data_IF_313682403638
#
_entry.id   IF_313682403638
#
_cell.length_a   1.000
_cell.length_b   1.000
_cell.length_c   1.000
_cell.angle_alpha   90.00
_cell.angle_beta   90.00
_cell.angle_gamma   90.00
#
_symmetry.space_group_name_H-M   'P 1'
#
loop_
_entity.id
_entity.type
_entity.pdbx_description
1 polymer ?
#
# COMPACT_ATOMS: atom_id res chain seq x y z
N UNK A 1 25.90 23.32 -2.04
CA UNK A 1 24.85 23.66 -2.24
C UNK A 1 23.47 22.94 -0.75
N UNK A 2 23.51 21.59 -1.21
CA UNK A 2 23.14 21.14 0.38
C UNK A 2 23.39 20.79 1.76
N UNK A 3 25.06 20.47 1.58
CA UNK A 3 25.91 20.39 2.44
C UNK A 3 26.17 21.98 3.44
N UNK A 4 25.97 22.82 3.00
CA UNK A 4 26.48 24.62 3.39
C UNK A 4 25.03 24.93 3.89
N UNK A 5 23.97 24.47 3.65
CA UNK A 5 22.79 24.76 4.21
C UNK A 5 22.51 24.06 5.38
N UNK A 6 23.50 23.20 5.80
CA UNK A 6 23.16 22.22 7.16
C UNK A 6 24.24 22.75 7.92
N UNK A 7 25.43 23.44 7.73
CA UNK A 7 26.24 24.03 8.51
C UNK A 7 25.64 25.24 9.24
N UNK A 8 24.48 26.33 8.51
CA UNK A 8 24.27 27.57 9.14
C UNK A 8 23.20 26.82 10.01
N UNK A 9 22.83 25.91 10.41
CA UNK A 9 21.59 25.69 11.42
C UNK A 9 22.33 25.10 12.45
N UNK A 10 23.89 24.95 12.81
CA UNK A 10 24.70 24.49 13.98
C UNK A 10 24.14 24.93 15.21
N UNK A 11 23.16 25.72 14.93
CA UNK A 11 22.43 26.45 16.49
C UNK A 11 21.78 25.50 17.72
N UNK A 12 21.73 24.28 18.05
CA UNK A 12 21.36 23.43 19.06
C UNK A 12 20.66 22.57 18.56
N UNK A 13 21.14 21.51 17.45
CA UNK A 13 20.75 20.43 16.98
C UNK A 13 21.26 19.27 18.07
N UNK A 14 19.95 18.60 19.10
CA UNK A 14 20.37 17.76 19.79
C UNK A 14 21.07 16.94 18.58
N UNK A 15 22.86 15.97 19.76
CA UNK A 15 22.98 15.26 18.60
C UNK A 15 22.06 13.69 18.74
N UNK A 16 21.99 12.86 17.78
CA UNK A 16 21.35 12.19 17.04
C UNK A 16 21.12 10.51 18.06
N UNK A 17 22.49 10.89 18.92
CA UNK A 17 22.73 9.84 20.44
C UNK A 17 21.83 9.93 21.48
N UNK A 18 21.75 11.27 21.84
CA UNK A 18 20.79 11.98 23.11
C UNK A 18 19.30 11.60 22.32
N UNK A 19 18.80 11.98 21.33
CA UNK A 19 17.66 12.05 20.45
C UNK A 19 17.37 10.30 20.72
N UNK A 20 18.48 9.63 20.60
CA UNK A 20 18.07 7.86 20.48
C UNK A 20 17.66 7.50 21.88
N UNK A 21 18.56 7.68 22.45
CA UNK A 21 18.19 7.79 24.18
C UNK A 21 17.01 8.31 24.66
N UNK A 22 16.53 9.59 24.45
CA UNK A 22 15.64 9.67 24.85
C UNK A 22 14.06 9.30 24.39
N UNK A 23 14.16 8.39 22.74
CA UNK A 23 13.22 7.88 22.19
C UNK A 23 13.20 6.35 22.92
N UNK A 24 14.47 5.84 23.53
CA UNK A 24 14.63 4.36 24.01
C UNK A 24 13.96 4.42 25.79
N UNK A 25 14.08 5.69 26.21
CA UNK A 25 13.82 6.01 27.35
C UNK A 25 12.41 6.39 27.69
N UNK A 26 11.98 6.38 26.65
CA UNK A 26 9.91 7.44 26.63
C UNK A 26 9.52 5.98 26.56
N UNK A 27 8.61 5.73 27.20
CA UNK A 27 7.30 5.09 27.61
C UNK A 27 6.28 4.86 26.59
N UNK A 28 5.98 4.56 25.11
CA UNK A 28 5.22 4.90 23.49
C UNK A 28 4.47 3.70 24.02
N UNK A 29 3.52 4.52 25.18
CA UNK A 29 2.16 3.05 25.75
C UNK A 29 1.13 3.44 24.48
N UNK A 30 1.28 4.12 23.27
CA UNK A 30 0.43 4.31 22.64
C UNK A 30 0.41 4.21 21.01
N UNK A 31 1.25 3.01 20.96
CA UNK A 31 2.11 2.06 20.01
C UNK A 31 0.99 0.38 20.06
N UNK A 32 0.64 0.24 19.13
CA UNK A 32 0.05 -0.94 19.30
C UNK A 32 0.63 -1.35 17.86
N UNK A 33 0.03 -3.01 17.57
CA UNK A 33 0.70 -3.41 16.60
C UNK A 33 -0.47 -3.12 15.02
N UNK A 34 -1.19 -2.40 14.81
CA UNK A 34 -2.10 -1.89 13.88
C UNK A 34 -1.33 -0.51 13.87
N UNK A 35 -0.55 -0.25 14.58
CA UNK A 35 -0.44 1.35 14.15
C UNK A 35 0.40 1.42 12.99
N UNK A 36 0.14 2.44 12.42
CA UNK A 36 0.61 3.12 11.13
C UNK A 36 2.55 3.69 11.40
N UNK A 37 3.33 3.14 11.36
CA UNK A 37 4.57 3.54 12.31
C UNK A 37 5.32 4.94 11.14
N UNK A 38 4.61 4.92 10.10
CA UNK A 38 5.31 6.00 8.78
C UNK A 38 4.66 7.08 9.35
N UNK A 39 3.41 7.00 9.20
CA UNK A 39 2.39 8.15 10.08
C UNK A 39 2.71 8.31 11.34
N UNK A 40 3.23 7.90 12.35
CA UNK A 40 3.77 8.16 13.69
C UNK A 40 4.76 8.47 13.64
N UNK A 41 5.56 8.08 12.81
CA UNK A 41 7.17 8.44 12.60
C UNK A 41 6.83 10.06 11.81
N UNK A 42 6.22 9.97 11.15
CA UNK A 42 6.14 12.04 10.12
C UNK A 42 5.26 12.49 11.47
N UNK A 43 4.48 11.97 12.48
CA UNK A 43 3.59 13.30 13.08
C UNK A 43 5.02 13.75 14.43
N UNK A 44 5.68 12.62 14.74
CA UNK A 44 6.70 13.08 15.39
C UNK A 44 8.23 13.56 15.17
N UNK A 45 8.11 13.85 13.54
CA UNK A 45 9.10 14.62 13.12
C UNK A 45 10.09 15.62 13.83
N UNK A 46 8.81 16.37 14.69
CA UNK A 46 9.27 17.53 15.25
C UNK A 46 10.19 17.17 16.55
N UNK A 47 9.92 16.15 17.19
CA UNK A 47 9.85 15.60 18.56
C UNK A 47 11.51 15.14 17.94
N UNK A 48 11.54 13.72 16.91
CA UNK A 48 13.08 13.46 16.88
C UNK A 48 13.06 13.80 14.83
N UNK A 49 13.83 14.56 15.03
CA UNK A 49 14.19 15.12 13.75
C UNK A 49 14.94 14.12 13.04
N UNK A 50 15.88 13.49 13.50
CA UNK A 50 16.91 12.55 12.68
C UNK A 50 16.06 11.06 12.65
N UNK A 51 16.09 10.70 14.32
CA UNK A 51 15.72 9.67 13.85
C UNK A 51 14.15 9.63 12.64
N UNK A 52 13.04 10.36 12.78
CA UNK A 52 11.84 10.22 11.79
C UNK A 52 12.74 9.96 10.30
N UNK A 53 13.46 10.75 10.03
CA UNK A 53 14.07 10.75 9.01
C UNK A 53 14.66 9.26 8.01
N UNK A 54 15.58 8.89 9.39
CA UNK A 54 16.02 7.38 9.07
C UNK A 54 14.39 6.39 9.36
N UNK A 55 13.80 6.14 9.59
CA UNK A 55 12.46 6.09 10.25
C UNK A 55 11.77 5.71 9.28
N UNK A 56 11.51 7.33 8.67
CA UNK A 56 10.84 7.04 6.76
C UNK A 56 11.22 6.52 6.06
N UNK A 57 12.76 6.62 5.77
CA UNK A 57 13.06 6.19 4.74
C UNK A 57 13.38 4.47 4.62
N UNK A 58 13.36 4.07 5.70
CA UNK A 58 13.44 2.32 6.09
C UNK A 58 12.25 1.82 6.58
N UNK A 59 11.10 2.39 6.85
CA UNK A 59 10.11 1.63 7.32
C UNK A 59 8.97 1.20 6.68
N UNK A 60 9.08 1.64 5.20
CA UNK A 60 8.50 1.41 3.90
C UNK A 60 8.53 0.62 2.98
N UNK A 61 9.96 0.51 3.73
CA UNK A 61 10.69 -0.46 2.26
C UNK A 61 10.03 -1.88 2.51
N UNK A 62 9.51 -2.90 1.60
CA UNK A 62 8.54 -4.01 1.32
C UNK A 62 9.66 -4.92 2.18
N UNK A 63 9.19 -6.03 3.11
CA UNK A 63 10.19 -6.78 3.74
C UNK A 63 10.62 -7.85 2.01
N UNK A 64 9.72 -8.27 1.45
CA UNK A 64 9.75 -9.48 0.58
C UNK A 64 9.37 -8.94 -1.10
N UNK A 65 10.15 -9.48 -1.72
CA UNK A 65 9.89 -9.15 -3.47
C UNK A 65 8.15 -9.25 -3.65
N UNK A 66 7.50 -9.95 -3.32
CA UNK A 66 6.10 -10.46 -3.29
C UNK A 66 4.99 -9.47 -3.81
N UNK A 67 5.03 -8.25 -3.48
CA UNK A 67 4.44 -6.99 -4.13
C UNK A 67 4.94 -6.70 -5.77
N UNK A 68 5.87 -6.88 -5.68
CA UNK A 68 6.45 -7.20 -7.19
C UNK A 68 6.02 -7.65 -8.05
N UNK A 69 6.35 -9.03 -7.52
CA UNK A 69 5.98 -10.62 -8.34
C UNK A 69 4.06 -10.57 -8.30
N UNK A 70 3.39 -9.69 -7.19
CA UNK A 70 2.06 -9.87 -7.79
C UNK A 70 1.99 -8.46 -8.94
N UNK A 71 2.74 -7.63 -8.70
CA UNK A 71 2.41 -6.71 -9.68
C UNK A 71 2.68 -7.00 -11.65
N UNK A 72 3.70 -7.35 -11.39
CA UNK A 72 4.55 -8.40 -12.41
C UNK A 72 3.51 -9.54 -13.15
N UNK A 73 2.83 -10.29 -12.28
CA UNK A 73 2.13 -11.24 -12.37
C UNK A 73 0.75 -10.74 -12.91
N UNK A 74 -0.14 -9.43 -12.35
CA UNK A 74 -1.29 -9.22 -13.11
C UNK A 74 -0.86 -8.03 -13.87
N UNK A 75 0.33 -7.43 -13.94
CA UNK A 75 0.66 -7.25 -15.70
C UNK A 75 0.75 -7.62 -16.76
N UNK A 76 1.18 -9.07 -16.74
CA UNK A 76 1.56 -10.01 -18.31
C UNK A 76 0.30 -9.68 -18.63
N UNK A 77 -1.25 -9.57 -18.54
CA UNK A 77 -2.18 -9.59 -19.99
C UNK A 77 -1.98 -8.21 -20.48
N UNK A 78 -1.10 -7.05 -19.71
CA UNK A 78 -0.70 -5.66 -20.28
C UNK A 78 0.14 -5.77 -21.28
N UNK A 79 1.22 -6.46 -21.00
CA UNK A 79 2.45 -6.96 -21.64
C UNK A 79 2.00 -7.44 -22.85
N UNK A 80 2.18 -9.04 -22.71
CA UNK A 80 2.16 -9.79 -23.72
C UNK A 80 0.78 -10.34 -24.25
N UNK A 81 -0.72 -10.37 -23.91
CA UNK A 81 -1.70 -10.87 -24.40
C UNK A 81 -2.67 -10.17 -25.40
N UNK A 82 -3.11 -8.58 -25.41
CA UNK A 82 -3.69 -7.68 -25.75
C UNK A 82 -3.05 -6.45 -27.03
N UNK A 83 -1.49 -6.18 -26.09
CA UNK A 83 -0.68 -4.85 -26.67
C UNK A 83 0.56 -4.85 -26.68
N UNK A 84 1.10 -6.39 -27.38
CA UNK A 84 2.30 -6.12 -28.14
C UNK A 84 3.23 -5.07 -28.46
N UNK A 85 2.92 -4.17 -28.97
CA UNK A 85 3.56 -2.69 -28.95
C UNK A 85 3.79 -1.99 -28.33
N UNK A 86 3.46 -2.10 -27.01
CA UNK A 86 3.83 -1.10 -25.53
C UNK A 86 5.09 -1.03 -25.24
N UNK A 87 5.99 -0.21 -25.75
CA UNK A 87 6.87 0.32 -25.33
C UNK A 87 7.05 0.61 -23.79
N UNK A 88 8.31 0.34 -22.83
CA UNK A 88 8.11 0.36 -21.89
C UNK A 88 7.77 1.22 -21.18
N UNK A 89 7.93 2.82 -21.26
CA UNK A 89 7.24 4.32 -21.12
C UNK A 89 6.04 3.99 -21.12
N UNK A 90 5.07 3.56 -21.97
CA UNK A 90 3.41 3.73 -22.23
C UNK A 90 3.54 2.25 -21.15
N UNK A 91 4.24 1.29 -20.72
CA UNK A 91 3.56 0.26 -19.99
C UNK A 91 3.93 0.67 -18.56
N UNK A 92 4.87 1.26 -18.16
CA UNK A 92 4.98 1.90 -16.91
C UNK A 92 3.85 3.19 -16.64
N UNK A 93 3.20 3.90 -17.53
CA UNK A 93 2.49 4.75 -17.18
C UNK A 93 1.06 3.95 -17.41
N UNK A 94 0.98 2.90 -17.99
CA UNK A 94 -0.25 2.33 -17.33
C UNK A 94 -0.52 1.10 -16.46
N UNK A 95 0.72 0.75 -16.25
CA UNK A 95 1.10 0.40 -14.55
C UNK A 95 0.62 1.28 -13.24
N UNK A 96 1.64 2.21 -13.85
CA UNK A 96 0.71 3.22 -12.46
C UNK A 96 -0.70 3.89 -12.30
N UNK A 97 -1.37 4.42 -13.71
CA UNK A 97 -2.63 4.76 -13.76
C UNK A 97 -4.06 3.16 -13.28
N UNK A 98 -2.96 2.10 -13.46
CA UNK A 98 -3.87 0.70 -13.03
C UNK A 98 -3.99 1.00 -11.89
N UNK A 99 -2.59 1.29 -11.56
CA UNK A 99 -2.71 1.37 -9.35
C UNK A 99 -3.27 2.14 -8.44
N UNK A 100 -3.45 3.50 -9.17
CA UNK A 100 -3.77 4.99 -8.58
C UNK A 100 -5.63 5.08 -9.01
N UNK A 101 -6.22 4.08 -9.90
CA UNK A 101 -7.36 4.05 -10.35
C UNK A 101 -7.90 2.73 -9.25
N UNK A 102 -7.12 1.58 -8.73
CA UNK A 102 -7.99 0.51 -8.55
C UNK A 102 -8.77 0.49 -7.12
N UNK A 103 -8.53 1.91 -6.37
CA UNK A 103 -9.22 1.90 -5.24
C UNK A 103 -10.67 2.34 -5.99
N UNK A 104 -10.90 2.95 -6.69
CA UNK A 104 -12.17 3.79 -7.09
C UNK A 104 -12.56 3.02 -8.22
N UNK A 105 -12.26 2.26 -8.70
CA UNK A 105 -12.79 1.19 -10.13
C UNK A 105 -13.22 0.07 -9.35
N UNK A 106 -14.91 0.43 -9.41
CA UNK A 106 -16.08 -0.83 -9.33
C UNK A 106 -15.59 -2.23 -10.12
N UNK A 107 -15.39 -3.46 -9.14
CA UNK A 107 -15.01 -4.24 -9.33
C UNK A 107 -16.33 -5.26 -10.12
N UNK A 108 -16.77 -4.86 -11.43
CA UNK A 108 -17.73 -5.47 -11.69
C UNK A 108 -17.81 -7.33 -12.34
N UNK A 109 -16.44 -7.76 -12.30
CA UNK A 109 -16.40 -9.23 -12.32
C UNK A 109 -16.50 -9.70 -10.64
N UNK A 110 -15.86 -9.02 -10.03
CA UNK A 110 -16.55 -9.74 -8.28
C UNK A 110 -17.93 -9.31 -8.74
N UNK A 111 -18.54 -8.61 -8.56
CA UNK A 111 -20.36 -8.25 -8.78
C UNK A 111 -20.71 -8.96 -9.36
N UNK A 112 -20.67 -9.45 -11.06
CA UNK A 112 -20.98 -10.80 -12.19
C UNK A 112 -21.21 -11.74 -10.86
N UNK A 113 -19.77 -11.99 -10.38
CA UNK A 113 -19.48 -13.56 -10.08
C UNK A 113 -20.96 -13.90 -8.46
N UNK A 114 -21.08 -12.79 -7.88
CA UNK A 114 -21.40 -12.66 -7.05
C UNK A 114 -23.16 -12.66 -7.21
N UNK A 115 -23.46 -12.27 -8.33
CA UNK A 115 -24.75 -12.18 -9.16
C UNK A 115 -25.18 -13.67 -9.15
N UNK A 116 -24.18 -14.38 -10.14
CA UNK A 116 -23.91 -15.76 -10.59
C UNK A 116 -24.41 -16.82 -9.64
N UNK A 117 -24.32 -16.37 -8.48
CA UNK A 117 -24.12 -17.62 -7.19
C UNK A 117 -25.58 -17.10 -6.82
N UNK A 118 -25.60 -16.02 -6.47
CA UNK A 118 -27.37 -15.65 -6.11
C UNK A 118 -28.28 -16.15 -7.14
N UNK A 119 -27.95 -16.14 -8.23
CA UNK A 119 -29.27 -16.57 -9.36
C UNK A 119 -29.02 -18.08 -9.16
N UNK A 120 -27.64 -18.72 -9.04
CA UNK A 120 -28.00 -19.70 -9.03
C UNK A 120 -28.88 -20.62 -8.35
N UNK A 121 -28.78 -19.97 -6.62
CA UNK A 121 -29.48 -20.33 -5.59
C UNK A 121 -30.49 -20.20 -5.81
N UNK A 122 -31.32 -19.00 -6.12
CA UNK A 122 -32.60 -18.47 -6.14
C UNK A 122 -33.30 -19.02 -7.79
N UNK A 123 -32.85 -19.39 -8.82
CA UNK A 123 -33.37 -20.21 -9.80
C UNK A 123 -33.10 -22.28 -8.87
N UNK A 124 -32.27 -22.24 -8.44
CA UNK A 124 -32.22 -23.65 -7.65
C UNK A 124 -33.41 -23.81 -6.93
N UNK A 125 -33.55 -22.72 -5.59
CA UNK A 125 -34.64 -22.52 -5.06
C UNK A 125 -36.30 -22.84 -5.91
N UNK A 126 -36.05 -21.82 -6.60
CA UNK A 126 -37.47 -21.73 -7.54
C UNK A 126 -37.90 -23.33 -8.33
N UNK A 127 -36.83 -23.96 -9.21
CA UNK A 127 -36.54 -25.26 -9.61
C UNK A 127 -36.91 -26.59 -8.51
N UNK A 128 -36.42 -25.90 -7.60
CA UNK A 128 -36.89 -27.27 -6.18
C UNK A 128 -38.36 -27.15 -6.08
N UNK A 129 -38.56 -25.85 -5.55
CA UNK A 129 -40.41 -25.62 -4.89
C UNK A 129 -41.47 -25.80 -6.10
N UNK A 130 -41.33 -25.83 -7.29
CA UNK A 130 -42.07 -25.97 -8.67
C UNK A 130 -41.91 -27.72 -8.27
N UNK A 131 -40.63 -27.92 -8.17
CA UNK A 131 -40.95 -30.26 -8.40
C UNK A 131 -41.20 -30.37 -6.95
N UNK A 132 -41.44 -29.83 -6.18
CA UNK A 132 -41.88 -30.41 -4.31
C UNK A 132 -43.43 -30.25 -4.34
N UNK A 133 -44.11 -29.58 -5.72
CA UNK A 133 -45.43 -29.83 -5.38
C UNK A 133 -46.84 -30.38 -5.73
N UNK A 134 -45.73 -31.60 -5.88
CA UNK A 134 -46.77 -33.05 -6.22
C UNK A 134 -47.00 -34.23 -5.52
#
# INVERSE_FOLDING_TARGET
RRREKLAATESFVETWKAELERYLGAAHETVTKDTDLVRWWSEHASEYPTLALVAIDVLPIQASSVPCERLFSGAKGTATEKRARTGAERFEELQVMKFEWKPDVYDYAKWNSAQVELVEEELMHEFVDMFMDD
#
